data_IF_306784005643
#
_entry.id   IF_306784005643
#
_cell.length_a   1.000
_cell.length_b   1.000
_cell.length_c   1.000
_cell.angle_alpha   90.00
_cell.angle_beta   90.00
_cell.angle_gamma   90.00
#
_symmetry.space_group_name_H-M   'P 1'
#
loop_
_entity.id
_entity.type
_entity.pdbx_description
1 polymer ?
#
# COMPACT_ATOMS: atom_id res chain seq x y z
N UNK A 1 7.20 -14.56 25.22
CA UNK A 1 8.39 -13.48 24.82
C UNK A 1 8.70 -14.56 24.00
N UNK A 2 9.87 -13.75 22.92
CA UNK A 2 10.59 -14.53 22.11
C UNK A 2 12.01 -14.56 22.84
N UNK A 3 12.63 -15.62 22.31
CA UNK A 3 14.20 -15.94 22.74
C UNK A 3 14.87 -15.64 22.09
N UNK A 4 16.08 -15.24 22.06
CA UNK A 4 17.40 -15.25 21.19
C UNK A 4 17.75 -16.45 19.99
N UNK A 5 17.36 -17.88 21.04
CA UNK A 5 17.92 -19.01 21.24
C UNK A 5 16.72 -19.68 20.11
N UNK A 6 15.66 -19.08 19.58
CA UNK A 6 14.21 -19.36 19.48
C UNK A 6 14.83 -18.54 17.71
N UNK A 7 15.13 -17.84 17.57
CA UNK A 7 14.99 -16.97 16.12
C UNK A 7 15.61 -18.21 14.96
N UNK A 8 17.04 -18.37 15.07
CA UNK A 8 18.14 -19.36 14.14
C UNK A 8 17.22 -20.80 13.70
N UNK A 9 16.29 -21.21 14.53
CA UNK A 9 15.34 -22.57 14.34
C UNK A 9 14.11 -21.96 13.47
N UNK A 10 13.57 -21.29 13.91
CA UNK A 10 12.19 -20.08 13.14
C UNK A 10 12.94 -19.68 11.88
N UNK A 11 14.10 -19.14 11.87
CA UNK A 11 14.66 -18.40 10.55
C UNK A 11 15.26 -19.79 9.61
N UNK A 12 15.63 -20.11 9.81
CA UNK A 12 15.74 -21.81 9.30
C UNK A 12 14.45 -22.65 8.49
N UNK A 13 13.64 -23.07 9.29
CA UNK A 13 12.61 -23.05 9.27
C UNK A 13 11.33 -22.23 8.01
N UNK A 14 11.16 -21.44 7.93
CA UNK A 14 10.92 -20.54 7.23
C UNK A 14 11.26 -19.94 6.01
N UNK A 15 12.79 -19.58 5.96
CA UNK A 15 13.80 -19.00 4.84
C UNK A 15 14.92 -20.36 4.86
N UNK A 16 15.21 -20.68 5.31
CA UNK A 16 16.24 -22.35 4.76
C UNK A 16 15.85 -22.90 3.71
N UNK A 17 15.11 -22.74 2.72
CA UNK A 17 14.76 -23.94 1.71
C UNK A 17 14.40 -23.06 0.63
N UNK A 18 15.70 -22.98 -0.03
CA UNK A 18 15.81 -21.83 -1.64
C UNK A 18 15.37 -22.49 -2.81
N UNK A 19 14.40 -23.73 -2.64
CA UNK A 19 13.49 -24.06 -3.70
C UNK A 19 12.02 -23.22 -3.56
N UNK A 20 11.74 -22.88 -2.45
CA UNK A 20 10.67 -21.84 -2.00
C UNK A 20 10.99 -20.29 -2.42
N UNK A 21 11.82 -20.13 -2.94
CA UNK A 21 12.41 -18.45 -3.42
C UNK A 21 12.10 -18.20 -5.11
N UNK A 22 11.71 -17.00 -5.18
CA UNK A 22 11.21 -16.47 -6.77
C UNK A 22 13.18 -15.41 -6.61
N UNK A 23 14.13 -15.55 -7.28
CA UNK A 23 14.81 -14.91 -7.56
C UNK A 23 14.40 -13.72 -8.31
N UNK A 24 14.30 -12.34 -8.31
CA UNK A 24 14.18 -11.37 -9.51
C UNK A 24 15.50 -10.36 -10.02
N UNK A 25 16.26 -10.22 -10.68
CA UNK A 25 17.26 -9.82 -10.89
C UNK A 25 17.12 -8.94 -11.76
N UNK A 26 17.72 -7.50 -11.96
CA UNK A 26 17.72 -6.29 -12.51
C UNK A 26 19.04 -5.57 -12.94
N UNK A 27 19.54 -5.61 -13.79
CA UNK A 27 20.42 -4.30 -13.82
C UNK A 27 21.47 -4.16 -15.51
N UNK A 28 22.39 -3.61 -15.58
CA UNK A 28 22.87 -3.22 -16.94
C UNK A 28 23.81 -5.22 -16.87
N UNK A 29 23.70 -5.69 -17.22
CA UNK A 29 24.15 -7.19 -17.18
C UNK A 29 23.85 -8.04 -18.23
N UNK A 30 24.45 -8.85 -18.96
CA UNK A 30 24.35 -10.05 -19.47
C UNK A 30 23.87 -11.32 -18.90
N UNK A 31 23.39 -12.51 -19.80
CA UNK A 31 23.32 -13.65 -18.91
C UNK A 31 24.63 -14.43 -18.47
N UNK A 32 25.49 -14.22 -19.80
CA UNK A 32 26.74 -14.70 -19.56
C UNK A 32 27.74 -14.15 -18.14
N UNK A 33 27.94 -13.06 -18.13
CA UNK A 33 27.82 -12.19 -17.03
C UNK A 33 27.26 -12.69 -15.64
N UNK A 34 26.58 -12.97 -15.01
CA UNK A 34 25.53 -13.37 -14.25
C UNK A 34 25.23 -14.61 -13.58
N UNK A 35 25.46 -15.89 -14.80
CA UNK A 35 25.52 -17.00 -14.33
C UNK A 35 26.47 -17.66 -13.45
N UNK A 36 27.86 -17.14 -14.12
CA UNK A 36 28.67 -17.67 -12.82
C UNK A 36 28.32 -17.21 -11.50
N UNK A 37 28.17 -15.73 -10.96
CA UNK A 37 27.16 -15.69 -10.25
C UNK A 37 26.25 -16.19 -9.00
N UNK A 38 25.28 -16.15 -9.95
CA UNK A 38 23.95 -17.27 -9.83
C UNK A 38 24.32 -18.58 -9.49
N UNK A 39 24.95 -19.01 -10.34
CA UNK A 39 25.35 -20.59 -9.79
C UNK A 39 26.35 -20.44 -8.37
N UNK A 40 27.01 -19.79 -8.18
CA UNK A 40 27.99 -19.43 -7.03
C UNK A 40 27.11 -19.81 -5.69
N UNK A 41 26.63 -18.41 -6.10
CA UNK A 41 25.68 -17.68 -4.72
C UNK A 41 24.30 -17.95 -4.56
N UNK A 42 23.49 -18.59 -5.28
CA UNK A 42 22.37 -18.78 -5.22
C UNK A 42 22.23 -20.63 -6.05
N UNK A 43 22.96 -21.09 -6.59
CA UNK A 43 23.27 -22.73 -6.78
C UNK A 43 23.06 -23.14 -5.45
N UNK A 44 24.18 -22.34 -4.67
CA UNK A 44 25.02 -23.09 -3.52
C UNK A 44 23.91 -23.03 -2.19
N UNK A 45 22.54 -22.50 -2.33
CA UNK A 45 22.17 -22.96 -1.23
C UNK A 45 21.36 -24.02 -1.21
N UNK A 46 20.67 -24.11 0.24
CA UNK A 46 20.20 -25.30 0.56
C UNK A 46 19.12 -25.27 0.10
N UNK A 47 19.00 -27.09 -0.73
CA UNK A 47 17.43 -26.88 -1.02
C UNK A 47 16.70 -26.58 -0.45
N UNK A 48 16.62 -27.19 0.79
CA UNK A 48 15.42 -27.57 2.20
C UNK A 48 15.26 -28.76 1.89
N UNK A 49 14.60 -29.24 3.02
CA UNK A 49 13.66 -30.32 2.95
C UNK A 49 12.66 -30.16 3.64
N UNK A 50 12.00 -29.43 3.96
CA UNK A 50 10.96 -28.42 4.78
C UNK A 50 9.84 -28.29 3.64
N UNK A 51 8.80 -28.85 3.63
CA UNK A 51 7.45 -28.59 3.54
C UNK A 51 6.68 -27.75 4.22
N UNK A 52 6.60 -26.56 4.33
CA UNK A 52 5.71 -26.19 4.84
C UNK A 52 4.75 -25.52 4.03
N UNK A 53 3.40 -26.19 4.58
CA UNK A 53 2.57 -25.85 4.15
C UNK A 53 2.04 -24.74 5.14
N UNK A 54 1.63 -23.95 4.36
CA UNK A 54 0.46 -22.48 4.69
C UNK A 54 -0.60 -23.09 5.04
N UNK A 55 -1.24 -22.51 6.35
CA UNK A 55 -2.71 -22.77 6.84
C UNK A 55 -3.23 -21.28 6.77
N UNK A 56 -4.18 -21.14 6.03
CA UNK A 56 -5.41 -19.94 6.31
C UNK A 56 -5.22 -19.77 8.09
N UNK A 57 -4.79 -18.73 8.32
CA UNK A 57 -5.68 -18.33 10.04
C UNK A 57 -6.45 -17.34 9.58
N UNK A 58 -7.58 -17.09 9.95
CA UNK A 58 -8.83 -16.21 9.96
C UNK A 58 -8.75 -14.81 10.59
N UNK A 59 -8.37 -13.86 10.29
CA UNK A 59 -8.37 -12.85 10.67
C UNK A 59 -9.52 -12.33 11.14
N UNK A 60 -9.59 -11.71 12.70
CA UNK A 60 -10.75 -11.60 13.14
C UNK A 60 -10.37 -9.44 12.67
N UNK A 61 -11.36 -9.47 11.84
CA UNK A 61 -11.41 -8.35 11.45
C UNK A 61 -12.74 -7.83 12.19
N UNK A 62 -12.55 -6.55 13.12
CA UNK A 62 -13.82 -5.89 13.54
C UNK A 62 -14.76 -5.54 12.58
N UNK A 63 -15.72 -5.90 12.58
CA UNK A 63 -16.86 -5.83 11.72
C UNK A 63 -18.38 -4.47 12.05
N UNK A 64 -17.50 -3.69 13.21
CA UNK A 64 -18.07 -3.04 13.66
C UNK A 64 -17.19 -1.50 13.86
N UNK A 65 -17.70 -0.30 14.03
CA UNK A 65 -16.57 0.82 14.28
C UNK A 65 -16.57 0.84 15.23
N UNK A 66 -15.19 1.04 15.89
CA UNK A 66 -14.70 0.82 16.94
C UNK A 66 -13.06 1.98 17.58
N UNK A 67 -13.16 2.81 18.94
CA UNK A 67 -12.38 3.72 18.82
C UNK A 67 -11.49 3.36 20.04
N UNK A 68 -10.32 3.23 19.92
CA UNK A 68 -9.30 3.28 20.67
C UNK A 68 -8.59 4.35 21.08
N UNK A 69 -8.55 5.03 22.77
CA UNK A 69 -7.47 6.24 23.05
C UNK A 69 -7.04 5.63 23.93
N UNK A 70 -5.30 5.83 23.50
CA UNK A 70 -4.49 5.50 24.46
C UNK A 70 -3.74 6.91 25.21
N UNK A 71 -3.25 6.85 26.74
CA UNK A 71 -2.40 8.02 26.79
C UNK A 71 -0.74 7.46 27.14
N UNK A 72 -0.31 8.20 26.54
CA UNK A 72 1.13 7.45 26.55
C UNK A 72 2.13 9.10 26.53
N UNK A 73 3.08 9.20 27.38
CA UNK A 73 4.06 10.28 27.51
C UNK A 73 4.02 11.58 28.11
N UNK A 74 4.71 12.58 28.08
CA UNK A 74 4.39 13.89 28.58
C UNK A 74 3.76 15.01 27.81
N UNK A 75 4.15 15.09 26.46
CA UNK A 75 3.96 15.51 25.33
C UNK A 75 2.40 16.34 24.88
N UNK A 76 2.21 17.05 24.92
CA UNK A 76 1.27 17.83 24.19
C UNK A 76 0.23 17.58 23.06
N UNK A 77 0.70 15.99 22.37
CA UNK A 77 0.74 15.84 20.91
C UNK A 77 -0.57 14.91 21.19
N UNK A 78 -1.03 14.82 20.30
CA UNK A 78 -1.95 13.68 20.29
C UNK A 78 -1.58 13.00 18.48
N UNK A 79 -1.84 11.86 18.10
CA UNK A 79 -1.45 10.97 17.28
C UNK A 79 -2.97 10.29 16.50
N UNK A 80 -3.60 10.76 15.47
CA UNK A 80 -4.85 10.01 15.08
C UNK A 80 -4.59 9.37 13.78
N UNK A 81 -5.36 8.78 13.75
CA UNK A 81 -5.30 7.05 12.83
C UNK A 81 -6.75 6.99 12.48
N UNK A 82 -7.66 7.59 11.28
CA UNK A 82 -8.67 6.51 10.97
C UNK A 82 -8.42 5.55 10.24
N UNK A 83 -9.01 4.45 10.37
CA UNK A 83 -8.34 3.53 9.91
C UNK A 83 -10.25 2.82 8.75
N UNK A 84 -10.09 2.73 7.35
CA UNK A 84 -10.89 1.83 6.85
C UNK A 84 -10.56 0.82 5.93
N UNK A 85 -11.47 -0.28 5.95
CA UNK A 85 -10.96 -1.71 5.74
C UNK A 85 -12.12 -2.51 5.06
N UNK A 86 -11.60 -2.92 3.72
CA UNK A 86 -12.41 -3.57 3.11
C UNK A 86 -12.23 -5.42 2.61
N UNK A 87 -12.86 -6.22 2.44
CA UNK A 87 -12.60 -7.64 2.56
C UNK A 87 -13.41 -8.28 1.66
N UNK A 88 -13.90 -7.36 0.83
CA UNK A 88 -14.51 -7.43 -0.35
C UNK A 88 -13.94 -7.04 -1.47
N UNK A 89 -13.61 -7.86 -3.16
CA UNK A 89 -12.99 -7.62 -3.97
C UNK A 89 -14.57 -7.84 -4.94
N UNK A 90 -14.63 -6.86 -5.81
CA UNK A 90 -16.13 -6.47 -6.41
C UNK A 90 -15.65 -6.28 -8.47
N UNK A 91 -14.25 -6.51 -8.22
CA UNK A 91 -13.59 -5.60 -9.35
C UNK A 91 -12.19 -6.59 -9.77
N UNK A 92 -11.68 -6.22 -10.57
CA UNK A 92 -10.01 -6.87 -10.92
C UNK A 92 -9.28 -5.80 -9.77
N UNK A 93 -8.19 -6.53 -9.65
CA UNK A 93 -7.24 -6.44 -8.52
C UNK A 93 -6.75 -4.63 -8.47
N UNK A 94 -6.03 -5.09 -10.40
CA UNK A 94 -5.27 -4.32 -10.97
C UNK A 94 -5.90 -2.75 -10.54
N UNK A 95 -6.96 -3.35 -11.03
CA UNK A 95 -8.37 -2.10 -11.25
C UNK A 95 -8.50 -1.07 -9.88
N UNK A 96 -8.90 -1.96 -9.20
CA UNK A 96 -8.97 -1.39 -7.33
C UNK A 96 -7.78 -0.72 -7.18
N UNK A 97 -6.57 -1.15 -7.64
CA UNK A 97 -5.30 -1.15 -6.78
C UNK A 97 -4.97 0.80 -7.26
N UNK A 98 -5.42 0.61 -8.77
CA UNK A 98 -5.48 1.94 -9.15
C UNK A 98 -5.94 3.20 -8.86
N UNK A 99 -7.47 2.63 -9.02
CA UNK A 99 -8.52 3.59 -7.93
C UNK A 99 -8.45 4.13 -6.86
N UNK A 100 -7.82 2.99 -6.17
CA UNK A 100 -7.40 3.46 -4.54
C UNK A 100 -6.05 4.26 -4.60
N UNK A 101 -5.20 4.31 -5.63
CA UNK A 101 -4.11 4.79 -5.72
C UNK A 101 -4.43 6.09 -6.09
N UNK A 102 -5.62 6.95 -6.88
CA UNK A 102 -6.18 7.62 -7.36
C UNK A 102 -6.83 8.49 -6.07
N UNK A 103 -8.02 8.10 -5.50
CA UNK A 103 -8.43 8.05 -4.36
C UNK A 103 -7.38 7.92 -3.17
N UNK A 104 -6.26 7.57 -3.05
CA UNK A 104 -5.18 7.92 -1.56
C UNK A 104 -4.78 9.55 -2.03
N UNK A 105 -4.43 10.08 -3.37
CA UNK A 105 -3.91 10.90 -3.76
C UNK A 105 -4.49 11.97 -3.87
N UNK A 106 -6.70 11.98 -4.26
CA UNK A 106 -7.41 13.04 -3.84
C UNK A 106 -7.47 12.96 -2.41
N UNK A 107 -7.20 12.01 -1.56
CA UNK A 107 -7.79 12.31 0.21
C UNK A 107 -6.55 12.80 0.66
N UNK A 108 -5.76 12.97 -0.19
CA UNK A 108 -4.33 13.72 0.86
C UNK A 108 -4.58 15.24 0.33
N UNK A 109 -4.95 15.34 -1.00
CA UNK A 109 -4.97 16.85 -1.03
C UNK A 109 -6.06 17.54 -0.41
N UNK A 110 -7.16 16.91 -0.82
CA UNK A 110 -8.18 17.27 -0.04
C UNK A 110 -8.27 17.74 1.44
N UNK A 111 -7.75 16.40 2.07
CA UNK A 111 -7.67 16.61 3.62
C UNK A 111 -6.73 17.94 3.99
N UNK A 112 -5.49 17.80 2.79
CA UNK A 112 -4.46 18.70 3.18
C UNK A 112 -5.10 20.49 3.14
N UNK A 113 -5.55 20.36 2.11
CA UNK A 113 -6.23 21.92 2.39
C UNK A 113 -7.07 22.24 3.49
N UNK A 114 -8.01 20.93 3.69
CA UNK A 114 -8.98 21.12 4.85
C UNK A 114 -8.29 21.29 6.24
N UNK A 115 -7.40 20.70 6.79
CA UNK A 115 -7.04 20.60 7.90
C UNK A 115 -5.57 21.79 7.98
N UNK A 116 -5.15 21.76 7.12
CA UNK A 116 -3.62 22.42 7.04
C UNK A 116 -3.84 24.06 6.69
N UNK A 117 -4.45 23.78 5.33
CA UNK A 117 -4.57 25.70 5.04
C UNK A 117 -5.69 26.21 5.41
N UNK A 118 -6.70 25.48 5.87
CA UNK A 118 -8.13 26.23 5.93
C UNK A 118 -8.60 26.44 7.72
N UNK A 119 -7.87 25.05 8.52
CA UNK A 119 -8.27 25.15 9.56
C UNK A 119 -6.65 25.54 10.68
N UNK A 120 -5.29 25.34 9.91
CA UNK A 120 -4.09 25.73 10.23
C UNK A 120 -3.68 24.90 11.69
N UNK A 121 -3.96 23.48 12.15
CA UNK A 121 -4.46 22.43 13.25
C UNK A 121 -3.65 21.62 12.99
N UNK A 122 -2.67 20.96 11.88
CA UNK A 122 -2.06 20.09 11.51
C UNK A 122 -1.04 20.61 10.25
N UNK A 123 -0.01 20.29 10.46
CA UNK A 123 1.53 20.41 9.83
C UNK A 123 1.21 19.57 8.54
N UNK A 124 0.73 18.02 9.12
CA UNK A 124 0.80 17.43 7.89
C UNK A 124 -0.10 15.90 7.66
N UNK A 125 -0.78 15.54 6.50
CA UNK A 125 -1.68 14.75 6.51
C UNK A 125 -1.03 13.16 5.78
N UNK A 126 -1.25 12.55 6.34
CA UNK A 126 -0.93 10.97 5.81
C UNK A 126 -2.15 10.42 5.21
N UNK A 127 -1.54 9.94 3.71
CA UNK A 127 -3.16 8.87 3.44
C UNK A 127 -2.17 7.84 3.30
N UNK A 128 -2.56 6.36 3.28
CA UNK A 128 -1.75 5.16 3.06
C UNK A 128 -3.00 4.26 2.58
N UNK A 129 -2.61 3.67 1.54
CA UNK A 129 -3.56 2.84 1.26
C UNK A 129 -2.92 1.86 0.80
N UNK A 130 -3.52 0.65 1.21
CA UNK A 130 -2.84 -0.85 0.86
C UNK A 130 -3.97 -1.94 0.45
N UNK A 131 -3.40 -2.89 -0.40
CA UNK A 131 -3.98 -4.30 -0.83
C UNK A 131 -3.54 -5.19 -0.90
N UNK A 132 -4.22 -6.75 -0.31
CA UNK A 132 -3.33 -7.61 -1.17
C UNK A 132 -4.74 -8.64 -0.88
N UNK A 133 -4.35 -9.54 -1.86
CA UNK A 133 -5.02 -11.29 -2.21
C UNK A 133 -5.03 -12.16 -1.49
N UNK A 134 -3.94 -11.84 -0.57
CA UNK A 134 -3.59 -13.09 0.00
C UNK A 134 -3.26 -12.96 1.73
N UNK A 135 -3.67 -13.99 2.49
CA UNK A 135 -4.21 -15.52 2.28
C UNK A 135 -5.79 -15.07 2.03
N UNK A 136 -6.56 -14.13 2.17
CA UNK A 136 -7.58 -13.25 1.78
C UNK A 136 -7.62 -11.76 1.13
N UNK A 137 -8.65 -11.31 0.17
CA UNK A 137 -8.30 -9.54 -0.10
C UNK A 137 -8.89 -9.16 1.06
N UNK A 138 -7.92 -8.11 1.22
CA UNK A 138 -7.85 -6.93 2.24
C UNK A 138 -7.31 -6.07 1.55
N UNK A 139 -8.19 -4.65 1.68
CA UNK A 139 -7.81 -3.47 1.98
C UNK A 139 -8.04 -2.58 2.71
N UNK A 140 -6.86 -1.44 3.13
CA UNK A 140 -6.76 -0.46 3.96
C UNK A 140 -6.39 0.67 4.01
N UNK A 141 -7.14 1.62 4.06
CA UNK A 141 -7.16 2.96 4.05
C UNK A 141 -6.85 3.42 5.00
N UNK A 142 -5.54 4.10 5.58
CA UNK A 142 -5.29 5.11 6.59
C UNK A 142 -5.03 6.48 6.32
N UNK A 143 -5.76 7.12 7.30
CA UNK A 143 -5.88 9.01 7.10
C UNK A 143 -4.83 8.97 8.85
N UNK A 144 -3.65 9.42 8.52
CA UNK A 144 -3.40 9.96 9.95
C UNK A 144 -2.90 11.22 9.47
N UNK A 145 -3.04 12.04 11.25
CA UNK A 145 -2.47 13.50 11.47
C UNK A 145 -1.29 13.72 12.81
N UNK A 146 -1.18 14.70 13.24
CA UNK A 146 -0.88 14.73 14.26
C UNK A 146 -1.23 16.24 14.67
N UNK A 147 -1.79 16.51 15.96
CA UNK A 147 -2.06 17.60 16.11
C UNK A 147 -2.05 18.03 18.05
N UNK A 148 -3.08 18.97 18.44
CA UNK A 148 -2.57 19.14 19.42
C UNK A 148 -4.33 18.93 20.14
N UNK A 149 -4.03 17.92 21.80
CA UNK A 149 -5.02 17.05 22.31
C UNK A 149 -6.64 17.67 22.05
N UNK A 150 -6.60 19.22 22.05
CA UNK A 150 -7.98 19.51 22.34
C UNK A 150 -8.53 20.37 21.33
N UNK A 151 -7.79 19.68 20.14
CA UNK A 151 -8.04 19.44 18.65
C UNK A 151 -8.41 18.66 17.89
N UNK A 152 -8.60 17.49 18.75
CA UNK A 152 -8.76 15.96 17.82
C UNK A 152 -10.23 16.06 17.36
N UNK A 153 -11.19 16.15 18.30
CA UNK A 153 -12.21 16.26 17.97
C UNK A 153 -12.91 17.14 16.87
N UNK A 154 -12.47 18.16 16.73
CA UNK A 154 -12.37 19.14 16.00
C UNK A 154 -11.84 18.78 14.07
N UNK A 155 -10.89 18.32 14.37
CA UNK A 155 -10.28 17.62 13.15
C UNK A 155 -10.63 15.98 12.55
N UNK A 156 -11.19 15.16 13.66
CA UNK A 156 -11.72 14.06 12.92
C UNK A 156 -12.79 14.57 12.36
N UNK A 157 -14.01 15.20 13.41
CA UNK A 157 -15.27 16.00 12.77
C UNK A 157 -14.83 16.64 10.88
N UNK A 158 -14.10 17.17 11.07
CA UNK A 158 -13.36 17.82 9.61
C UNK A 158 -13.12 16.85 8.54
N UNK A 159 -12.41 15.94 9.24
CA UNK A 159 -11.90 14.95 8.11
C UNK A 159 -13.29 14.06 7.76
N UNK A 160 -14.30 13.78 8.22
CA UNK A 160 -15.90 13.11 7.69
C UNK A 160 -16.21 13.69 7.02
N UNK A 161 -16.30 15.19 7.30
CA UNK A 161 -17.10 16.29 6.70
C UNK A 161 -16.64 16.27 5.06
N UNK A 162 -15.28 15.93 5.44
CA UNK A 162 -14.90 16.18 3.99
C UNK A 162 -15.07 14.73 3.07
N UNK A 163 -14.69 13.73 3.45
CA UNK A 163 -14.99 12.38 3.04
C UNK A 163 -16.52 12.56 3.05
N UNK A 164 -17.40 12.89 3.78
CA UNK A 164 -19.13 13.23 3.36
C UNK A 164 -19.10 13.48 1.60
N UNK A 165 -18.32 15.03 1.96
CA UNK A 165 -18.30 16.02 0.60
C UNK A 165 -18.07 15.25 -0.44
N UNK A 166 -16.60 14.47 -0.64
CA UNK A 166 -16.34 13.63 -1.70
C UNK A 166 -17.33 12.27 -1.83
N UNK A 167 -18.12 12.07 -0.97
CA UNK A 167 -19.03 11.41 -1.34
C UNK A 167 -20.70 11.43 -2.22
N UNK A 168 -20.48 13.12 -1.65
CA UNK A 168 -22.41 13.23 -2.24
C UNK A 168 -21.86 14.14 -3.06
N UNK A 169 -20.58 14.92 -3.32
CA UNK A 169 -20.56 16.14 -4.34
C UNK A 169 -19.47 15.63 -4.90
N UNK A 170 -19.17 14.68 -5.31
CA UNK A 170 -17.56 13.73 -6.70
C UNK A 170 -17.46 15.38 -8.16
N UNK A 171 -18.56 15.70 -8.41
CA UNK A 171 -18.03 16.64 -9.90
C UNK A 171 -17.72 17.51 -8.81
N UNK A 172 -17.61 18.04 -8.09
CA UNK A 172 -16.68 19.46 -7.21
C UNK A 172 -15.19 19.15 -7.13
N UNK A 173 -14.51 17.67 -7.18
CA UNK A 173 -13.60 17.23 -7.35
C UNK A 173 -12.74 17.26 -8.42
N UNK A 174 -13.04 17.29 -9.43
CA UNK A 174 -12.80 17.15 -10.83
C UNK A 174 -11.76 17.14 -11.15
N UNK A 175 -11.50 19.11 -10.85
CA UNK A 175 -9.86 19.39 -10.78
C UNK A 175 -9.11 19.06 -10.19
N UNK A 176 -9.00 18.34 -8.72
CA UNK A 176 -8.41 17.73 -7.91
C UNK A 176 -8.12 16.49 -8.59
N UNK A 177 -9.28 15.90 -9.34
CA UNK A 177 -8.74 14.55 -10.11
C UNK A 177 -7.90 15.03 -11.42
N UNK A 178 -8.67 15.91 -12.12
CA UNK A 178 -7.16 15.92 -13.18
C UNK A 178 -5.99 16.21 -13.19
N UNK A 179 -5.61 16.66 -11.69
CA UNK A 179 -4.19 17.52 -11.23
C UNK A 179 -3.49 15.98 -10.83
N UNK A 180 -4.59 15.15 -10.24
CA UNK A 180 -4.11 13.83 -9.87
C UNK A 180 -3.69 12.80 -10.85
N UNK A 181 -4.69 12.97 -11.56
CA UNK A 181 -4.33 11.46 -13.09
C UNK A 181 -3.52 12.30 -13.72
N UNK A 182 -3.06 13.39 -14.12
CA UNK A 182 -1.84 14.21 -14.87
C UNK A 182 -0.83 14.08 -13.88
N UNK A 183 -0.22 13.98 -12.46
CA UNK A 183 0.83 13.64 -11.80
C UNK A 183 1.01 12.26 -11.60
N UNK A 184 0.32 11.40 -11.72
CA UNK A 184 0.44 10.01 -11.92
C UNK A 184 0.93 9.31 -13.24
N UNK A 185 0.58 9.71 -14.29
CA UNK A 185 1.26 9.42 -15.19
C UNK A 185 2.34 10.08 -15.94
N UNK A 186 2.98 11.11 -15.47
CA UNK A 186 4.21 11.48 -15.10
C UNK A 186 4.75 10.93 -14.29
N UNK A 187 4.59 10.39 -13.03
CA UNK A 187 4.92 9.55 -11.97
C UNK A 187 5.22 8.24 -12.51
N UNK A 188 4.88 7.63 -13.13
CA UNK A 188 4.42 6.62 -14.34
C UNK A 188 5.92 6.13 -15.15
N UNK A 189 6.11 7.26 -16.02
CA UNK A 189 6.42 7.74 -16.73
C UNK A 189 8.43 7.51 -16.44
N UNK A 190 7.90 8.44 -14.97
CA UNK A 190 9.75 8.47 -14.67
C UNK A 190 10.20 7.09 -14.12
N UNK A 191 8.84 6.52 -13.50
CA UNK A 191 9.45 5.64 -12.75
C UNK A 191 9.74 4.41 -13.23
N UNK A 192 8.96 4.22 -14.84
CA UNK A 192 9.66 3.05 -15.47
C UNK A 192 10.92 3.14 -15.88
N UNK A 193 11.70 3.97 -15.54
CA UNK A 193 13.22 4.60 -15.76
C UNK A 193 14.44 3.60 -14.74
N UNK A 194 13.75 3.41 -13.65
CA UNK A 194 13.85 2.97 -12.31
C UNK A 194 13.82 1.21 -12.32
N UNK A 195 15.04 0.51 -11.87
CA UNK A 195 14.81 -0.26 -11.82
C UNK A 195 14.30 -1.18 -10.22
N UNK A 196 14.11 -0.33 -9.61
CA UNK A 196 12.97 -0.59 -8.64
C UNK A 196 11.59 -0.65 -8.86
N UNK A 197 10.99 0.14 -9.77
CA UNK A 197 9.76 0.06 -10.70
C UNK A 197 9.38 -1.43 -10.75
N UNK A 198 10.34 -2.34 -11.67
CA UNK A 198 10.77 -3.39 -12.58
C UNK A 198 10.40 -4.24 -11.85
N UNK A 199 11.82 -4.15 -10.40
CA UNK A 199 11.40 -5.28 -9.33
C UNK A 199 10.42 -5.31 -8.88
N UNK A 200 9.64 -4.25 -7.81
CA UNK A 200 8.19 -4.01 -7.64
C UNK A 200 7.35 -4.84 -8.50
N UNK A 201 7.23 -4.34 -9.80
CA UNK A 201 6.37 -5.00 -10.52
C UNK A 201 6.42 -6.68 -11.16
N UNK A 202 7.58 -6.79 -10.96
CA UNK A 202 7.90 -7.73 -11.52
C UNK A 202 7.82 -9.49 -10.52
N UNK A 203 7.97 -8.66 -9.17
CA UNK A 203 7.64 -9.22 -7.41
C UNK A 203 6.07 -9.39 -7.52
N UNK A 204 4.91 -8.42 -7.77
CA UNK A 204 3.82 -8.11 -7.81
C UNK A 204 3.19 -9.10 -8.47
N UNK A 205 3.76 -9.27 -9.36
CA UNK A 205 3.02 -10.10 -10.77
C UNK A 205 3.14 -11.23 -10.63
N UNK A 206 4.30 -11.81 -9.97
CA UNK A 206 4.77 -12.97 -9.75
C UNK A 206 3.64 -13.89 -8.05
N UNK A 207 3.66 -12.87 -7.10
CA UNK A 207 3.04 -12.51 -5.89
C UNK A 207 1.95 -12.73 -6.00
N UNK A 208 0.94 -12.29 -7.25
CA UNK A 208 -0.52 -12.43 -7.27
C UNK A 208 -0.80 -13.04 -7.71
N UNK A 209 0.13 -13.81 -8.89
CA UNK A 209 -0.28 -14.81 -10.01
C UNK A 209 -0.95 -13.91 -10.79
N UNK A 210 -0.69 -12.82 -11.44
CA UNK A 210 -1.39 -12.21 -12.14
C UNK A 210 -0.15 -11.38 -13.33
N UNK A 211 -1.10 -11.78 -14.90
CA UNK A 211 -0.16 -11.10 -15.68
C UNK A 211 -0.41 -9.93 -15.97
N UNK A 212 0.37 -8.98 -15.16
CA UNK A 212 -0.13 -7.60 -14.98
C UNK A 212 -0.07 -6.75 -16.50
N UNK A 213 1.11 -7.64 -17.56
CA UNK A 213 1.35 -6.91 -18.53
C UNK A 213 0.05 -6.17 -19.71
N UNK A 214 -1.13 -6.55 -19.16
CA UNK A 214 -2.13 -5.50 -20.04
C UNK A 214 -2.11 -4.67 -19.22
N UNK A 215 -2.43 -3.97 -18.24
CA UNK A 215 -2.34 -3.12 -17.42
C UNK A 215 -1.18 -2.32 -18.16
N UNK A 216 0.06 -2.42 -17.57
CA UNK A 216 0.84 -1.73 -17.63
C UNK A 216 0.88 -1.21 -19.44
N UNK A 217 0.19 -1.56 -20.18
CA UNK A 217 0.37 -0.92 -21.28
C UNK A 217 -0.82 -0.34 -21.57
N UNK A 218 -1.91 -0.26 -20.69
CA UNK A 218 -2.78 0.44 -20.86
C UNK A 218 -3.20 1.24 -19.53
N UNK A 219 -2.01 1.61 -18.80
CA UNK A 219 -2.43 2.40 -17.55
C UNK A 219 -2.52 3.83 -17.84
N UNK A 220 -2.15 4.24 -19.03
CA UNK A 220 -2.69 5.60 -19.08
C UNK A 220 -4.08 5.72 -19.64
N UNK A 221 -4.22 4.94 -20.54
CA UNK A 221 -6.12 4.96 -20.72
C UNK A 221 -6.70 4.77 -19.81
N UNK A 222 -6.32 3.66 -18.94
CA UNK A 222 -7.30 3.51 -17.49
C UNK A 222 -7.07 4.59 -16.70
N UNK A 223 -6.31 5.22 -16.63
CA UNK A 223 -5.87 6.40 -15.82
C UNK A 223 -6.77 7.40 -16.25
N UNK A 224 -7.26 7.89 -17.44
CA UNK A 224 -8.06 8.86 -18.08
C UNK A 224 -9.50 8.42 -18.16
N UNK A 225 -9.64 7.16 -17.85
CA UNK A 225 -10.99 6.33 -17.67
C UNK A 225 -11.63 6.45 -16.41
N UNK A 226 -10.72 6.92 -15.38
CA UNK A 226 -11.22 7.25 -14.54
C UNK A 226 -12.18 8.84 -13.86
N UNK A 227 -13.33 8.61 -13.02
CA UNK A 227 -14.26 9.47 -12.51
C UNK A 227 -14.60 9.59 -11.66
N UNK A 228 -14.59 10.88 -11.18
CA UNK A 228 -15.28 10.87 -9.57
C UNK A 228 -16.34 10.13 -9.39
N UNK A 229 -17.18 9.95 -9.79
CA UNK A 229 -18.21 9.16 -9.85
C UNK A 229 -17.96 7.72 -9.82
#
# INVERSE_FOLDING_TARGET
YVKQEDMLPLFNRFYGAAKDYTFVILGDCTIQDIKPLITTYIGGLPKGSNDTDWCYTERNIPYKSCSLIRHTGDSPKASVSLIFQQDSLLEEFSSFTLKSNVMKAMLRTCLLNRLREEMGKVYSVSVAASAGLYPSFLSRTMIGFVCLPEDVDSLVNATQEELQRLYEYPESFDGILTDVKRNLLKDFELDKQKNSFWTSWIRNSIFNQQEDWKYLNNYAQTVNSITAK
#
